data_IF_153734228265
#
_entry.id   IF_153734228265
#
_cell.length_a   1.000
_cell.length_b   1.000
_cell.length_c   1.000
_cell.angle_alpha   90.00
_cell.angle_beta   90.00
_cell.angle_gamma   90.00
#
_symmetry.space_group_name_H-M   'P 1'
#
loop_
_entity.id
_entity.type
_entity.pdbx_description
1 polymer ?
#
# COMPACT_ATOMS: atom_id res chain seq x y z
N UNK A 1 -12.60 11.55 -10.07
CA UNK A 1 -13.00 10.76 -11.11
C UNK A 1 -12.81 9.38 -10.92
N UNK A 2 -14.18 8.59 -10.70
CA UNK A 2 -14.34 7.38 -10.25
C UNK A 2 -13.29 6.57 -11.30
N UNK A 3 -12.82 5.94 -11.58
CA UNK A 3 -12.11 4.29 -11.71
C UNK A 3 -12.12 3.64 -10.91
N UNK A 4 -13.26 2.46 -11.11
CA UNK A 4 -13.53 1.63 -10.61
C UNK A 4 -12.58 0.83 -10.64
N UNK A 5 -12.08 0.43 -12.17
CA UNK A 5 -10.57 -0.61 -12.17
C UNK A 5 -9.57 0.03 -12.91
N UNK A 6 -8.18 -0.50 -12.52
CA UNK A 6 -7.38 -0.80 -13.08
C UNK A 6 -7.09 -2.00 -14.17
N UNK A 7 -6.56 -1.59 -15.35
CA UNK A 7 -6.83 -3.04 -16.29
C UNK A 7 -5.84 -3.93 -16.12
N UNK A 8 -5.94 -5.10 -16.37
CA UNK A 8 -5.82 -6.09 -16.44
C UNK A 8 -4.18 -6.40 -17.42
N UNK A 9 -3.26 -6.45 -16.61
CA UNK A 9 -1.28 -6.39 -17.50
C UNK A 9 -0.70 -6.75 -16.19
N UNK A 10 0.48 -7.57 -17.16
CA UNK A 10 2.07 -7.44 -16.24
C UNK A 10 2.74 -6.35 -15.59
N UNK A 11 2.93 -6.59 -13.98
CA UNK A 11 3.64 -5.15 -14.10
C UNK A 11 3.24 -4.15 -13.76
N UNK A 12 2.00 -4.45 -13.43
CA UNK A 12 1.11 -3.00 -13.32
C UNK A 12 1.22 -2.32 -11.71
N UNK A 13 1.79 -1.13 -11.86
CA UNK A 13 1.98 -0.27 -10.61
C UNK A 13 0.84 1.28 -10.48
N UNK A 14 0.71 0.89 -9.39
CA UNK A 14 -0.45 2.01 -9.26
C UNK A 14 0.13 2.63 -7.65
N UNK A 15 0.76 3.43 -7.85
CA UNK A 15 1.29 4.57 -7.11
C UNK A 15 0.91 5.77 -6.90
N UNK A 16 0.42 6.43 -5.31
CA UNK A 16 0.18 7.37 -5.22
C UNK A 16 -0.97 8.86 -5.51
N UNK A 17 -2.13 7.75 -5.53
CA UNK A 17 -3.47 7.93 -5.81
C UNK A 17 -4.37 8.49 -5.16
N UNK A 18 -5.32 9.17 -4.86
CA UNK A 18 -6.74 8.90 -4.18
C UNK A 18 -7.70 8.54 -4.92
N UNK A 19 -8.25 7.50 -4.16
CA UNK A 19 -9.41 7.38 -4.85
C UNK A 19 -10.84 7.07 -3.73
N UNK A 20 -11.72 8.02 -4.08
CA UNK A 20 -12.48 7.84 -2.93
C UNK A 20 -13.56 6.59 -2.76
N UNK A 21 -13.41 5.42 -3.76
CA UNK A 21 -13.60 4.72 -4.13
C UNK A 21 -12.75 3.14 -4.03
N UNK A 22 -12.75 2.17 -4.78
CA UNK A 22 -12.16 1.39 -4.55
C UNK A 22 -10.74 0.48 -5.60
N UNK A 23 -9.64 0.63 -5.09
CA UNK A 23 -9.11 0.23 -5.77
C UNK A 23 -9.35 -1.36 -6.48
N UNK A 24 -9.53 -1.77 -7.80
CA UNK A 24 -9.48 -3.10 -8.23
C UNK A 24 -8.52 -3.39 -9.10
N UNK A 25 -7.67 -4.57 -9.09
CA UNK A 25 -7.14 -4.97 -10.16
C UNK A 25 -8.01 -6.56 -11.05
N UNK A 26 -7.76 -6.76 -11.99
CA UNK A 26 -8.32 -7.89 -12.56
C UNK A 26 -7.51 -8.87 -12.83
N UNK A 27 -8.69 -9.93 -12.79
CA UNK A 27 -8.45 -11.63 -12.83
C UNK A 27 -6.92 -12.03 -13.66
N UNK A 28 -6.72 -11.48 -14.24
CA UNK A 28 -5.37 -11.75 -15.19
C UNK A 28 -3.91 -10.88 -15.35
N UNK A 29 -4.13 -10.14 -13.81
CA UNK A 29 -3.12 -8.85 -13.32
C UNK A 29 -2.42 -9.77 -12.95
N UNK A 30 -0.68 -10.06 -12.78
CA UNK A 30 -0.01 -10.76 -12.14
C UNK A 30 1.60 -9.48 -12.06
N UNK A 31 2.19 -10.21 -10.84
CA UNK A 31 3.19 -8.82 -10.92
C UNK A 31 2.99 -7.32 -10.20
N UNK A 32 1.67 -7.28 -9.87
CA UNK A 32 1.02 -5.65 -9.33
C UNK A 32 1.87 -5.12 -7.96
N UNK A 33 1.58 -3.96 -8.26
CA UNK A 33 2.21 -3.23 -6.87
C UNK A 33 1.53 -1.85 -6.57
N UNK A 34 0.80 -1.71 -5.51
CA UNK A 34 -0.11 -0.87 -5.23
C UNK A 34 0.82 -0.26 -3.83
N UNK A 35 1.18 0.76 -4.08
CA UNK A 35 1.90 1.40 -3.12
C UNK A 35 1.70 2.83 -2.56
N UNK A 36 1.25 3.22 -1.35
CA UNK A 36 1.22 5.10 -1.26
C UNK A 36 -0.17 5.60 -1.91
N UNK A 37 -1.37 4.58 -1.63
CA UNK A 37 -2.60 5.27 -2.46
C UNK A 37 -3.05 5.28 -1.30
N UNK A 38 -4.63 6.53 -1.71
CA UNK A 38 -5.31 6.60 -0.23
C UNK A 38 -6.71 6.11 -1.20
N UNK A 39 -7.33 5.18 -0.18
CA UNK A 39 -8.76 4.96 -1.16
C UNK A 39 -9.27 4.26 0.23
N UNK A 40 -10.45 3.75 -0.24
CA UNK A 40 -12.08 3.27 0.28
C UNK A 40 -11.84 1.73 0.70
N UNK A 41 -11.89 0.97 0.04
CA UNK A 41 -11.05 -0.63 -0.31
C UNK A 41 -10.20 -0.90 -1.60
N UNK A 42 -9.52 -2.16 -1.42
CA UNK A 42 -9.24 -2.96 -2.57
C UNK A 42 -9.45 -4.21 -2.17
N UNK A 43 -10.07 -4.71 -3.79
CA UNK A 43 -10.39 -5.68 -4.07
C UNK A 43 -9.26 -6.46 -5.21
N UNK A 44 -8.41 -7.54 -5.19
CA UNK A 44 -7.18 -7.77 -5.75
C UNK A 44 -7.84 -9.46 -6.39
N UNK A 45 -7.52 -9.41 -7.25
CA UNK A 45 -7.69 -11.19 -8.16
C UNK A 45 -6.24 -11.37 -7.28
N UNK A 46 -6.49 -12.99 -7.34
CA UNK A 46 -5.62 -13.79 -7.21
C UNK A 46 -4.40 -13.64 -8.57
N UNK A 47 -3.49 -14.06 -8.34
CA UNK A 47 -2.62 -14.02 -9.80
C UNK A 47 -2.11 -14.95 -9.82
N UNK A 48 -1.23 -15.25 -11.27
CA UNK A 48 -0.78 -16.69 -11.72
C UNK A 48 0.22 -16.73 -10.35
N UNK A 49 0.53 -18.26 -10.36
CA UNK A 49 1.52 -19.12 -9.77
C UNK A 49 2.65 -18.35 -10.13
N UNK A 50 3.93 -18.02 -9.07
CA UNK A 50 5.10 -17.63 -8.80
C UNK A 50 5.12 -16.05 -9.06
N UNK A 51 3.80 -15.53 -9.64
CA UNK A 51 4.48 -14.07 -9.52
C UNK A 51 4.49 -13.84 -8.21
N UNK A 52 5.05 -12.53 -8.06
CA UNK A 52 5.00 -11.69 -6.98
C UNK A 52 4.32 -10.22 -6.94
N UNK A 53 3.59 -10.01 -5.47
CA UNK A 53 1.95 -8.64 -5.56
C UNK A 53 2.29 -8.28 -4.48
N UNK A 54 2.32 -6.97 -4.60
CA UNK A 54 2.61 -6.30 -3.15
C UNK A 54 1.68 -5.22 -3.07
N UNK A 55 0.95 -4.90 -1.99
CA UNK A 55 0.13 -3.82 -1.58
C UNK A 55 1.00 -3.55 -0.27
N UNK A 56 1.50 -2.31 -0.80
CA UNK A 56 2.43 -1.72 0.74
C UNK A 56 2.15 -0.34 0.63
N UNK A 57 2.42 -0.06 1.93
CA UNK A 57 2.12 1.57 2.26
C UNK A 57 0.65 2.44 1.72
N UNK A 58 0.02 1.50 1.69
CA UNK A 58 -1.76 2.11 1.69
C UNK A 58 -2.32 3.12 2.71
N UNK A 59 -3.24 3.60 2.50
CA UNK A 59 -4.13 4.32 3.67
C UNK A 59 -5.67 3.67 3.20
N UNK A 60 -5.99 2.62 3.77
CA UNK A 60 -7.53 2.20 3.11
C UNK A 60 -8.75 3.09 4.46
N UNK A 61 -9.33 3.85 3.94
CA UNK A 61 -10.38 4.30 4.95
C UNK A 61 -11.67 4.35 3.96
N UNK A 62 -12.54 3.44 4.68
CA UNK A 62 -14.01 4.13 4.68
C UNK A 62 -14.95 4.85 5.57
N UNK A 63 -15.14 5.92 5.20
CA UNK A 63 -15.98 6.98 6.18
C UNK A 63 -17.60 6.14 6.21
N UNK A 64 -18.03 5.27 5.45
CA UNK A 64 -19.14 4.43 5.90
C UNK A 64 -19.27 3.67 6.56
N UNK A 65 -18.07 3.39 6.86
CA UNK A 65 -17.96 1.91 7.74
C UNK A 65 -18.78 0.73 6.98
N UNK A 66 -18.18 0.40 5.71
CA UNK A 66 -18.73 -0.74 5.25
C UNK A 66 -18.80 -2.21 5.61
N UNK A 67 -19.59 -3.17 5.24
CA UNK A 67 -19.61 -4.28 5.90
C UNK A 67 -18.28 -5.44 4.69
N UNK A 68 -18.16 -4.34 4.18
CA UNK A 68 -16.87 -4.74 2.80
C UNK A 68 -15.56 -4.59 3.75
N UNK A 69 -14.51 -6.03 3.62
CA UNK A 69 -13.39 -6.27 3.81
C UNK A 69 -12.49 -4.72 3.97
N UNK A 70 -12.07 -4.64 3.73
CA UNK A 70 -11.11 -3.11 3.60
C UNK A 70 -10.39 -3.52 2.65
N UNK A 71 -9.42 -5.13 2.48
CA UNK A 71 -8.58 -5.64 1.57
C UNK A 71 -9.35 -7.09 1.45
N UNK A 72 -9.68 -6.91 0.00
CA UNK A 72 -10.22 -8.76 -0.03
C UNK A 72 -9.97 -8.94 -1.29
N UNK A 73 -8.93 -10.50 -1.20
CA UNK A 73 -8.56 -11.18 -2.24
C UNK A 73 -9.32 -12.43 -2.65
N UNK A 74 -10.15 -11.63 -3.75
CA UNK A 74 -10.23 -12.94 -4.50
C UNK A 74 -9.95 -14.25 -4.98
N UNK A 75 -10.12 -15.69 -4.84
CA UNK A 75 -9.74 -16.62 -5.33
C UNK A 75 -10.48 -16.60 -6.70
N UNK A 76 -9.22 -16.79 -7.84
CA UNK A 76 -10.41 -17.41 -9.20
C UNK A 76 -10.16 -19.06 -8.88
N UNK A 77 -11.50 -19.70 -9.35
CA UNK A 77 -11.34 -21.01 -8.95
C UNK A 77 -10.43 -21.83 -10.53
N UNK A 78 -9.70 -20.94 -11.18
CA UNK A 78 -9.08 -21.15 -12.12
C UNK A 78 -7.82 -21.61 -12.45
N UNK A 79 -8.04 -23.22 -12.10
CA UNK A 79 -6.59 -23.82 -12.26
C UNK A 79 -5.60 -23.08 -12.25
N UNK A 80 -4.77 -22.67 -11.88
CA UNK A 80 -3.17 -21.78 -12.08
C UNK A 80 -3.48 -19.88 -11.68
N UNK A 81 -4.73 -19.93 -11.09
CA UNK A 81 -4.53 -18.93 -10.19
C UNK A 81 -3.55 -19.32 -8.89
N UNK A 82 -3.07 -18.12 -8.31
CA UNK A 82 -1.85 -18.70 -6.91
C UNK A 82 -0.32 -18.32 -7.35
N UNK A 83 -0.67 -16.98 -6.87
CA UNK A 83 1.30 -16.20 -6.53
C UNK A 83 1.24 -15.89 -5.11
N UNK A 84 2.08 -15.16 -4.50
CA UNK A 84 2.30 -14.67 -3.41
C UNK A 84 1.94 -13.29 -3.34
N UNK A 85 1.29 -12.78 -2.56
CA UNK A 85 0.42 -11.54 -2.40
C UNK A 85 1.50 -11.15 -1.01
N UNK A 86 1.86 -10.08 -0.47
CA UNK A 86 2.83 -9.01 0.33
C UNK A 86 1.52 -7.97 0.43
N UNK A 87 1.20 -7.60 1.65
CA UNK A 87 0.35 -6.89 2.89
C UNK A 87 1.46 -6.39 3.83
N UNK A 88 1.72 -5.34 3.32
CA UNK A 88 2.18 -4.58 4.38
C UNK A 88 2.73 -2.83 4.56
N UNK A 89 2.65 -2.47 5.97
CA UNK A 89 2.66 -0.78 6.42
C UNK A 89 1.71 -0.19 5.74
N UNK A 90 0.30 -1.29 5.76
CA UNK A 90 -0.79 -0.50 5.61
C UNK A 90 -1.39 0.63 7.20
N UNK A 91 -1.65 1.36 6.45
CA UNK A 91 -3.03 2.14 7.90
C UNK A 91 -4.62 1.76 7.31
N UNK A 92 -5.20 1.46 8.02
CA UNK A 92 -6.25 0.32 7.97
C UNK A 92 -7.50 1.55 8.65
N UNK A 93 -8.67 1.74 8.24
CA UNK A 93 -9.68 2.34 9.54
C UNK A 93 -10.33 1.04 10.23
N UNK A 94 -10.79 0.26 9.11
CA UNK A 94 -11.56 -1.16 10.00
C UNK A 94 -10.40 -2.26 9.45
N UNK A 95 -11.08 -3.42 10.00
CA UNK A 95 -9.96 -4.68 9.97
C UNK A 95 -10.93 -5.66 9.25
N UNK A 96 -11.20 -5.96 7.85
CA UNK A 96 -10.94 -7.40 7.42
C UNK A 96 -10.23 -7.73 6.30
N UNK A 97 -9.02 -8.41 6.64
CA UNK A 97 -8.21 -8.93 5.40
C UNK A 97 -8.38 -9.79 4.87
N UNK A 98 -9.26 -10.20 3.53
CA UNK A 98 -9.93 -11.58 3.23
C UNK A 98 -9.40 -12.22 1.98
N UNK A 99 -9.56 -13.38 2.25
CA UNK A 99 -8.61 -14.23 0.93
C UNK A 99 -10.09 -15.55 0.83
N UNK A 100 -11.07 -15.55 -0.36
CA UNK A 100 -11.48 -16.92 -0.61
C UNK A 100 -10.66 -17.58 -1.81
N UNK A 101 -9.38 -17.33 -2.13
CA UNK A 101 -8.21 -17.33 -2.60
C UNK A 101 -6.74 -18.72 -2.51
N UNK A 102 -6.57 -19.37 -3.82
CA UNK A 102 -5.23 -20.32 -3.50
C UNK A 102 -4.18 -19.59 -3.57
N UNK A 103 -4.27 -18.02 -3.60
CA UNK A 103 -2.80 -17.35 -3.21
C UNK A 103 -2.10 -17.39 -2.04
N UNK A 104 -1.21 -17.11 -1.99
CA UNK A 104 -0.08 -17.50 -0.69
C UNK A 104 -0.27 -16.20 -0.44
N UNK A 105 -0.48 -15.23 0.78
CA UNK A 105 -0.80 -14.05 1.13
C UNK A 105 -0.61 -14.29 2.22
N UNK A 106 0.70 -13.47 2.62
CA UNK A 106 1.62 -12.66 4.09
C UNK A 106 0.63 -11.01 4.02
N UNK A 107 0.71 -11.23 5.17
CA UNK A 107 -0.19 -9.57 6.27
C UNK A 107 1.13 -8.92 7.21
N UNK A 108 2.02 -8.21 6.97
CA UNK A 108 2.89 -7.51 8.00
C UNK A 108 2.84 -6.10 8.45
N UNK A 109 3.36 -5.91 9.56
CA UNK A 109 3.32 -4.82 9.94
C UNK A 109 2.29 -3.64 9.43
N UNK A 110 0.93 -3.91 9.38
CA UNK A 110 -0.14 -3.00 9.18
C UNK A 110 -0.66 -2.93 10.53
N UNK A 111 -1.24 -1.38 9.89
CA UNK A 111 -1.98 -1.24 11.57
C UNK A 111 -3.39 -0.61 11.00
N UNK A 112 -4.37 -1.14 12.33
CA UNK A 112 -5.88 -0.38 12.01
C UNK A 112 -6.54 -0.02 13.47
N UNK A 113 -7.24 0.98 13.01
CA UNK A 113 -8.27 0.81 14.57
C UNK A 113 -9.16 -0.16 14.72
N UNK A 114 -9.24 -1.29 14.97
CA UNK A 114 -9.74 -1.92 15.19
C UNK A 114 -8.89 -3.08 15.14
N UNK A 115 -9.00 -4.32 15.76
CA UNK A 115 -8.62 -5.31 16.45
C UNK A 115 -8.56 -6.24 15.08
N UNK A 116 -6.84 -6.27 14.68
CA UNK A 116 -6.58 -6.81 13.45
C UNK A 116 -6.83 -8.27 13.31
N UNK A 117 -7.83 -8.45 12.25
CA UNK A 117 -8.50 -9.43 11.98
C UNK A 117 -8.19 -10.02 10.26
N UNK A 118 -7.95 -11.20 10.15
CA UNK A 118 -7.80 -12.37 8.88
C UNK A 118 -8.70 -13.09 8.52
N UNK A 119 -9.22 -13.13 7.67
CA UNK A 119 -10.28 -14.70 7.06
C UNK A 119 -9.43 -15.27 6.13
N UNK A 120 -9.53 -16.39 5.82
CA UNK A 120 -9.21 -17.62 5.19
C UNK A 120 -7.51 -17.32 5.23
N UNK A 121 -6.76 -18.24 4.24
CA UNK A 121 -5.10 -18.67 4.67
C UNK A 121 -4.37 -17.08 4.41
N UNK A 122 -4.17 -16.56 5.56
CA UNK A 122 -3.10 -15.78 6.17
C UNK A 122 -2.04 -15.53 7.05
N UNK A 123 -0.42 -16.06 6.21
CA UNK A 123 -0.18 -15.55 7.90
C UNK A 123 0.18 -14.05 8.19
N UNK A 124 0.40 -14.06 9.04
CA UNK A 124 0.46 -12.81 10.00
C UNK A 124 1.73 -12.92 10.27
N UNK A 125 2.08 -11.41 10.26
CA UNK A 125 3.04 -11.14 11.64
C UNK A 125 3.29 -9.69 12.07
N UNK A 126 3.67 -9.08 13.05
CA UNK A 126 3.88 -8.02 13.47
C UNK A 126 2.70 -6.68 12.98
N UNK A 127 1.81 -7.36 13.15
CA UNK A 127 0.59 -6.52 12.71
C UNK A 127 0.01 -5.65 14.17
N UNK A 128 -0.58 -4.92 13.76
CA UNK A 128 -1.19 -3.96 15.62
C UNK A 128 -2.36 -3.39 15.03
N UNK A 129 -3.47 -3.83 15.81
CA UNK A 129 -5.18 -3.76 15.91
C UNK A 129 -5.56 -2.38 16.64
N UNK A 130 -6.47 -2.01 16.86
CA UNK A 130 -7.25 -0.94 18.05
C UNK A 130 -6.12 -0.19 18.48
N UNK A 131 -5.54 0.39 16.99
CA UNK A 131 -4.53 1.48 17.03
C UNK A 131 -5.00 2.74 16.97
N UNK A 132 -4.71 3.75 17.63
CA UNK A 132 -5.24 5.42 17.57
C UNK A 132 -4.97 6.01 16.32
N UNK A 133 -5.89 6.00 15.08
CA UNK A 133 -5.38 6.85 13.89
C UNK A 133 -6.65 7.87 13.85
N UNK A 134 -6.23 8.70 13.21
CA UNK A 134 -7.09 9.88 12.83
C UNK A 134 -7.18 9.67 11.42
N UNK A 135 -8.15 9.17 10.60
CA UNK A 135 -8.32 9.71 8.78
C UNK A 135 -9.15 10.76 8.33
N UNK A 136 -8.80 11.81 7.18
CA UNK A 136 -9.40 12.59 7.04
C UNK A 136 -9.22 12.67 5.38
N UNK A 137 -10.70 12.19 4.68
CA UNK A 137 -10.95 12.22 3.46
C UNK A 137 -10.75 13.29 2.95
N UNK A 138 -10.99 14.59 3.11
CA UNK A 138 -10.89 15.71 2.20
C UNK A 138 -9.89 16.12 2.44
N UNK A 139 -8.63 16.01 3.17
CA UNK A 139 -7.09 16.67 3.32
C UNK A 139 -6.24 15.14 2.80
N UNK A 140 -6.89 13.76 2.67
CA UNK A 140 -6.23 12.58 2.63
C UNK A 140 -4.82 12.57 3.47
N UNK A 141 -5.45 13.09 4.86
CA UNK A 141 -4.15 12.50 5.89
C UNK A 141 -4.65 11.24 6.36
N UNK A 142 -3.25 10.46 7.20
CA UNK A 142 -3.71 9.89 8.97
C UNK A 142 -2.86 10.35 9.47
N UNK A 143 -2.97 10.22 10.64
CA UNK A 143 -2.22 10.37 11.69
C UNK A 143 -2.44 9.74 13.00
N UNK A 144 -1.35 9.85 13.80
CA UNK A 144 -1.41 8.74 15.30
C UNK A 144 -0.55 7.97 15.30
N UNK A 145 -1.09 6.94 15.79
CA UNK A 145 -0.01 5.68 15.88
C UNK A 145 0.10 5.10 14.99
N UNK A 146 0.19 5.38 13.64
CA UNK A 146 0.35 4.58 12.19
C UNK A 146 1.88 5.19 12.17
N UNK A 147 2.50 6.75 12.73
CA UNK A 147 3.61 6.81 12.42
C UNK A 147 4.71 5.78 12.80
N UNK A 148 5.80 5.77 12.70
CA UNK A 148 6.80 4.56 13.12
C UNK A 148 6.41 3.26 13.41
N UNK A 149 5.34 3.07 12.74
CA UNK A 149 4.61 1.42 12.86
C UNK A 149 4.88 0.38 11.80
N UNK A 150 5.64 0.88 10.90
CA UNK A 150 6.03 -0.30 9.80
C UNK A 150 7.02 -0.59 9.86
N UNK A 151 7.42 -1.40 9.03
CA UNK A 151 8.77 -2.36 9.18
C UNK A 151 9.50 -1.85 9.33
N UNK A 152 10.78 -2.22 10.17
CA UNK A 152 11.97 -1.90 10.77
C UNK A 152 13.00 -1.72 9.87
N UNK A 153 13.26 -2.59 9.08
CA UNK A 153 14.14 -2.75 7.91
C UNK A 153 14.41 -1.81 6.67
N UNK A 154 15.74 -1.42 6.88
CA UNK A 154 16.20 -0.20 6.10
C UNK A 154 15.86 0.24 4.67
N UNK A 155 15.38 -1.17 4.03
CA UNK A 155 14.66 -1.23 2.86
C UNK A 155 13.38 -0.41 2.82
N UNK A 156 13.14 0.07 3.82
CA UNK A 156 10.79 0.72 3.73
C UNK A 156 11.45 1.82 4.78
N UNK A 157 12.78 2.42 5.42
CA UNK A 157 12.87 3.51 6.01
C UNK A 157 12.21 4.20 5.31
N UNK A 158 11.49 6.00 5.86
CA UNK A 158 11.10 6.95 5.36
C UNK A 158 12.08 8.05 4.70
N UNK A 159 11.72 9.32 4.39
CA UNK A 159 12.68 9.87 3.33
C UNK A 159 13.64 10.51 4.66
N UNK A 160 12.86 10.90 5.58
CA UNK A 160 13.98 11.95 6.62
C UNK A 160 14.94 10.14 7.20
N UNK A 161 14.75 9.14 7.07
CA UNK A 161 15.56 7.73 7.63
C UNK A 161 15.00 7.48 8.65
N UNK A 162 13.73 7.79 9.42
CA UNK A 162 13.43 7.32 10.15
C UNK A 162 12.45 6.35 9.73
N UNK A 163 11.72 5.13 11.05
CA UNK A 163 11.15 4.08 10.46
C UNK A 163 9.72 4.42 9.62
N UNK A 164 9.88 3.29 8.68
CA UNK A 164 8.41 3.44 7.86
C UNK A 164 7.27 3.83 8.41
N UNK A 165 6.59 4.94 8.00
CA UNK A 165 5.01 4.68 8.63
C UNK A 165 4.29 4.39 8.09
N UNK A 166 3.00 3.34 8.87
CA UNK A 166 2.14 2.75 8.14
C UNK A 166 1.35 3.60 7.35
N UNK A 167 0.92 3.58 6.15
CA UNK A 167 0.39 4.33 5.11
C UNK A 167 0.86 5.21 4.13
N UNK A 168 0.15 5.77 3.52
CA UNK A 168 0.78 6.41 2.15
C UNK A 168 1.76 7.29 2.10
N UNK A 169 2.09 7.97 3.76
CA UNK A 169 2.86 8.71 4.19
C UNK A 169 4.20 7.91 4.45
N UNK A 170 4.46 6.74 4.38
CA UNK A 170 5.42 5.97 4.44
C UNK A 170 6.64 5.66 3.58
N UNK A 171 7.23 5.41 3.32
CA UNK A 171 8.40 4.94 2.84
C UNK A 171 8.87 5.75 1.65
N UNK A 172 9.67 5.60 0.77
CA UNK A 172 10.32 6.22 -0.50
C UNK A 172 9.38 7.07 -1.50
N UNK A 173 8.09 6.28 -1.70
CA UNK A 173 6.95 6.68 -2.46
C UNK A 173 5.94 7.69 -1.68
N UNK A 174 6.87 8.42 -0.03
CA UNK A 174 5.53 9.27 0.84
C UNK A 174 4.90 10.11 -0.02
N UNK A 175 3.82 10.27 0.14
CA UNK A 175 3.01 11.90 -0.13
C UNK A 175 3.83 13.04 0.30
N UNK A 176 4.60 12.80 1.45
CA UNK A 176 4.90 14.35 2.02
C UNK A 176 5.91 14.93 0.85
N UNK A 177 6.32 14.09 -0.08
CA UNK A 177 7.08 14.90 -1.23
C UNK A 177 5.73 15.48 -2.27
N UNK A 178 4.77 15.39 -2.65
CA UNK A 178 3.86 15.97 -3.55
C UNK A 178 2.69 16.97 -2.97
N UNK A 179 2.32 16.14 -1.47
CA UNK A 179 1.29 16.14 -0.90
C UNK A 179 1.26 17.42 0.12
N UNK A 180 0.78 18.19 0.64
CA UNK A 180 -0.69 19.06 -0.24
C UNK A 180 0.31 19.72 -1.50
N UNK A 181 -0.09 20.40 -2.35
CA UNK A 181 0.52 20.75 -3.32
C UNK A 181 1.03 22.08 -3.55
N UNK A 182 0.61 22.56 -2.02
CA UNK A 182 0.85 24.04 -1.76
C UNK A 182 2.38 24.65 -1.49
N UNK A 183 3.06 23.58 -2.21
CA UNK A 183 4.05 23.92 -1.99
C UNK A 183 5.14 25.69 -2.30
N UNK A 184 4.55 26.77 -2.72
CA UNK A 184 4.83 27.67 -2.65
C UNK A 184 6.06 27.74 -3.76
N UNK A 185 5.98 27.58 -4.61
CA UNK A 185 7.03 27.48 -6.22
C UNK A 185 7.97 26.67 -5.90
N UNK A 186 8.02 25.81 -4.29
CA UNK A 186 9.48 25.16 -4.55
C UNK A 186 9.12 24.10 -5.57
N UNK A 187 10.62 23.43 -5.68
CA UNK A 187 10.54 22.32 -6.92
C UNK A 187 9.83 21.14 -5.75
N UNK A 188 9.22 20.25 -6.39
CA UNK A 188 8.63 18.68 -6.00
C UNK A 188 9.07 17.80 -6.54
N UNK A 189 9.82 16.88 -5.86
CA UNK A 189 9.96 15.22 -6.13
C UNK A 189 8.86 14.48 -6.05
N UNK A 190 8.78 14.33 -7.29
CA UNK A 190 7.35 13.28 -7.70
C UNK A 190 7.47 11.46 -7.93
N UNK A 191 8.59 11.29 -7.90
CA UNK A 191 9.20 10.39 -8.18
C UNK A 191 10.99 10.06 -7.94
N UNK A 192 11.44 9.06 -6.84
CA UNK A 192 12.62 9.08 -6.46
C UNK A 192 12.37 7.57 -6.16
N UNK A 193 13.74 7.26 -6.98
CA UNK A 193 14.87 5.67 -6.43
C UNK A 193 16.11 5.51 -6.49
N UNK A 194 16.20 5.52 -5.58
CA UNK A 194 17.33 5.54 -4.80
C UNK A 194 17.99 3.95 -4.05
N UNK A 195 18.95 3.31 -3.80
CA UNK A 195 19.57 2.29 -3.25
C UNK A 195 19.47 2.81 -1.89
N UNK A 196 18.99 1.98 -0.87
CA UNK A 196 19.19 2.63 1.03
C UNK A 196 20.47 2.13 1.35
N UNK A 197 21.62 1.16 0.91
CA UNK A 197 22.06 0.95 0.96
C UNK A 197 22.99 0.33 -0.06
N UNK A 198 24.52 1.26 0.04
CA UNK A 198 25.12 0.62 -1.83
C UNK A 198 26.93 0.13 -0.54
N UNK A 199 26.97 -0.46 -0.86
CA UNK A 199 28.58 -1.64 -0.96
C UNK A 199 29.68 -0.17 -1.27
N UNK A 200 30.22 -0.45 -0.40
CA UNK A 200 31.42 0.92 -0.30
C UNK A 200 32.40 1.05 -2.01
N UNK A 201 32.09 0.25 -2.87
CA UNK A 201 32.92 0.07 -4.18
C UNK A 201 32.35 0.14 -4.99
N UNK A 202 30.70 0.31 -4.86
CA UNK A 202 29.41 0.67 -5.58
C UNK A 202 29.21 2.02 -5.94
N UNK A 203 28.77 2.10 -7.06
CA UNK A 203 28.08 2.99 -8.04
C UNK A 203 26.90 3.24 -7.48
N UNK A 204 26.38 4.67 -6.89
CA UNK A 204 25.00 5.16 -5.99
C UNK A 204 24.63 5.56 -7.38
N UNK A 205 23.38 4.78 -7.95
CA UNK A 205 22.45 5.09 -9.32
C UNK A 205 21.27 5.85 -8.40
N UNK A 206 21.14 6.61 -8.84
CA UNK A 206 19.69 7.44 -8.28
C UNK A 206 18.73 8.05 -9.10
N UNK A 207 17.95 8.06 -9.46
CA UNK A 207 16.58 8.34 -10.68
C UNK A 207 15.23 8.54 -9.72
N UNK A 208 15.17 9.88 -10.50
CA UNK A 208 14.36 10.70 -9.94
C UNK A 208 14.02 11.48 -10.68
N UNK A 209 12.40 12.47 -10.79
CA UNK A 209 11.70 13.24 -11.68
C UNK A 209 11.15 13.97 -10.70
N UNK A 210 10.99 15.40 -10.93
CA UNK A 210 10.09 16.66 -10.09
C UNK A 210 9.55 17.78 -10.97
N UNK A 211 8.91 18.38 -10.87
CA UNK A 211 8.18 19.52 -11.18
C UNK A 211 8.35 20.86 -10.34
N UNK A 212 8.61 22.14 -11.22
CA UNK A 212 7.93 23.00 -10.20
C UNK A 212 6.94 23.66 -10.76
N UNK A 213 5.99 24.39 -9.83
CA UNK A 213 4.87 25.17 -9.70
C UNK A 213 5.37 26.80 -10.33
#
# INVERSE_FOLDING_TARGET
TSSDSVLAADGVEIIGNSASSRITNQQSSYSFKIYNNFTASMNVYGSKPSSSNEIINNTIYDPNGGDVAPIYITGNGDPGSGGNIAIMNNAISFVVIQTDGIATVTASYNVSTNAFVTEGAITQSNNFGAVNMNFDNTAYTVTGMNANAGNPALIYTDLDLTRNDAGHYGGSNSWENYWPADGGGMPQVNYLVTPRAILNSSTLNVKGSGYSK
#
